data_IF_720744082822
#
_entry.id   IF_720744082822
#
_cell.length_a   1.000
_cell.length_b   1.000
_cell.length_c   1.000
_cell.angle_alpha   90.00
_cell.angle_beta   90.00
_cell.angle_gamma   90.00
#
_symmetry.space_group_name_H-M   'P 1'
#
loop_
_entity.id
_entity.type
_entity.pdbx_description
1 polymer ?
#
# COMPACT_ATOMS: atom_id res chain seq x y z
N UNK A 1 -14.49 15.62 1.23
CA UNK A 1 -14.04 14.51 1.63
C UNK A 1 -12.86 14.10 1.95
N UNK A 2 -13.15 12.66 2.69
CA UNK A 2 -12.08 12.06 3.68
C UNK A 2 -11.92 11.08 3.30
N UNK A 3 -10.21 10.62 2.89
CA UNK A 3 -9.67 9.07 2.83
C UNK A 3 -8.99 8.60 3.77
N UNK A 4 -9.73 7.47 3.82
CA UNK A 4 -9.57 6.50 4.73
C UNK A 4 -8.72 5.50 4.19
N UNK A 5 -6.83 5.53 4.32
CA UNK A 5 -6.00 5.16 4.13
C UNK A 5 -5.93 4.05 4.80
N UNK A 6 -5.80 2.74 4.05
CA UNK A 6 -5.31 1.45 4.93
C UNK A 6 -4.05 0.77 4.14
N UNK A 7 -3.23 0.13 4.70
CA UNK A 7 -2.45 -0.89 4.41
C UNK A 7 -3.07 -2.56 4.59
N UNK A 8 -2.70 -3.56 3.84
CA UNK A 8 -3.76 -4.28 3.86
C UNK A 8 -3.09 -5.57 4.76
N UNK A 9 -3.50 -6.40 5.63
CA UNK A 9 -3.57 -7.29 6.54
C UNK A 9 -2.51 -7.89 6.05
N UNK A 10 -1.92 -8.54 7.28
CA UNK A 10 -0.88 -9.53 7.54
C UNK A 10 -0.66 -10.48 6.80
N UNK A 11 0.12 -10.79 5.99
CA UNK A 11 0.43 -11.86 5.00
C UNK A 11 1.53 -13.25 5.59
N UNK A 12 1.44 -13.72 4.93
CA UNK A 12 2.54 -15.17 5.31
C UNK A 12 3.64 -14.62 4.82
N UNK A 13 4.10 -14.33 3.79
CA UNK A 13 4.95 -13.77 3.52
C UNK A 13 6.07 -12.62 4.21
N UNK A 14 4.57 -11.44 4.71
CA UNK A 14 4.86 -10.81 5.74
C UNK A 14 5.67 -11.48 7.10
N UNK A 15 4.78 -12.92 7.73
CA UNK A 15 5.76 -13.13 8.79
C UNK A 15 7.45 -13.86 8.81
N UNK A 16 7.29 -14.15 6.99
CA UNK A 16 8.09 -15.06 6.57
C UNK A 16 9.94 -13.74 6.32
N UNK A 17 9.36 -12.27 6.55
CA UNK A 17 9.96 -11.48 5.87
C UNK A 17 10.42 -11.26 4.57
N UNK A 18 9.81 -11.50 3.40
CA UNK A 18 9.63 -11.77 2.17
C UNK A 18 9.65 -10.50 1.87
N UNK A 19 9.46 -10.11 0.63
CA UNK A 19 9.60 -9.03 -0.63
C UNK A 19 8.17 -9.49 -1.26
N UNK A 20 7.52 -8.75 -1.11
CA UNK A 20 6.22 -9.13 -2.14
C UNK A 20 5.70 -8.34 -3.27
N UNK A 21 6.06 -7.19 -3.18
CA UNK A 21 5.58 -5.90 -4.46
C UNK A 21 4.45 -6.21 -5.32
N UNK A 22 4.32 -6.64 -6.66
CA UNK A 22 3.93 -7.10 -7.35
C UNK A 22 3.60 -8.53 -6.87
N UNK A 23 4.20 -10.06 -6.54
CA UNK A 23 3.93 -11.24 -6.41
C UNK A 23 2.69 -11.30 -5.08
N UNK A 24 2.30 -11.73 -5.09
CA UNK A 24 1.05 -11.81 -3.81
C UNK A 24 0.90 -13.09 -3.28
N UNK A 25 0.71 -12.95 -1.90
CA UNK A 25 0.97 -13.89 -0.30
C UNK A 25 -0.36 -14.23 0.18
N UNK A 26 -1.14 -15.02 1.10
CA UNK A 26 -2.31 -14.83 1.04
C UNK A 26 -2.14 -13.83 2.64
N UNK A 27 -3.49 -13.86 2.99
CA UNK A 27 -3.59 -12.97 4.87
C UNK A 27 -3.31 -13.86 5.76
N UNK A 28 -2.86 -14.19 6.83
CA UNK A 28 -2.68 -14.90 8.21
C UNK A 28 -3.95 -14.85 8.74
N UNK A 29 -4.38 -15.51 9.54
CA UNK A 29 -5.32 -15.88 10.06
C UNK A 29 -5.04 -14.28 11.11
N UNK A 30 -4.44 -13.50 11.48
CA UNK A 30 -4.41 -12.65 12.25
C UNK A 30 -4.49 -11.77 11.52
N UNK A 31 -4.07 -11.21 10.43
CA UNK A 31 -4.00 -10.13 9.01
C UNK A 31 -6.04 -10.26 8.69
N UNK A 32 -6.64 -11.54 8.30
CA UNK A 32 -7.72 -11.18 8.76
C UNK A 32 -8.71 -10.92 9.82
N UNK A 33 -8.43 -11.03 11.14
CA UNK A 33 -9.03 -10.75 12.30
C UNK A 33 -8.83 -9.12 12.71
N UNK A 34 -7.65 -8.68 12.03
CA UNK A 34 -7.16 -7.07 12.60
C UNK A 34 -7.96 -6.24 11.29
N UNK A 35 -8.25 -7.22 10.12
CA UNK A 35 -9.12 -6.52 8.81
C UNK A 35 -10.33 -6.29 9.56
N UNK A 36 -11.07 -7.29 9.84
CA UNK A 36 -12.20 -7.55 10.68
C UNK A 36 -12.44 -6.58 12.17
N UNK A 37 -11.78 -6.34 12.98
CA UNK A 37 -11.47 -5.38 14.16
C UNK A 37 -11.65 -4.15 13.82
N UNK A 38 -10.81 -3.47 12.43
CA UNK A 38 -11.08 -2.40 11.91
C UNK A 38 -12.33 -2.10 11.33
N UNK A 39 -12.27 -3.16 10.53
CA UNK A 39 -14.14 -3.06 10.09
C UNK A 39 -15.24 -2.39 11.20
N UNK A 40 -14.97 -3.35 12.07
CA UNK A 40 -15.74 -3.14 13.41
C UNK A 40 -15.42 -1.80 14.07
N UNK A 41 -14.19 -1.30 14.28
CA UNK A 41 -13.80 0.36 14.58
C UNK A 41 -14.69 1.04 13.53
N UNK A 42 -14.91 0.75 12.48
CA UNK A 42 -15.40 2.13 10.98
C UNK A 42 -17.17 1.48 10.69
N UNK A 43 -17.42 1.23 11.88
CA UNK A 43 -18.86 0.39 11.83
C UNK A 43 -19.87 1.71 11.17
N UNK A 44 -19.65 2.65 12.11
CA UNK A 44 -20.84 3.53 12.10
C UNK A 44 -20.19 4.69 10.68
N UNK A 45 -19.30 4.49 9.84
CA UNK A 45 -18.71 5.12 9.26
C UNK A 45 -19.55 4.97 7.43
N UNK A 46 -19.83 5.94 7.10
CA UNK A 46 -20.62 6.00 6.16
C UNK A 46 -19.99 6.22 4.83
N UNK A 47 -19.27 5.32 4.36
CA UNK A 47 -18.56 5.22 3.06
C UNK A 47 -19.65 4.97 1.75
N UNK A 48 -19.07 5.99 0.68
CA UNK A 48 -19.79 5.84 -0.25
C UNK A 48 -19.47 5.07 -2.10
N UNK A 49 -18.09 4.66 -1.52
CA UNK A 49 -17.30 3.67 -2.21
C UNK A 49 -15.70 3.37 -1.46
N UNK A 50 -15.32 2.34 -2.27
CA UNK A 50 -13.80 1.96 -2.10
C UNK A 50 -12.74 1.70 -2.41
N UNK A 51 -11.44 2.36 -2.76
CA UNK A 51 -11.00 1.46 -3.90
C UNK A 51 -9.50 1.01 -3.54
N UNK A 52 -9.05 -0.04 -4.17
CA UNK A 52 -8.37 -1.22 -3.69
C UNK A 52 -7.25 -1.48 -4.58
N UNK A 53 -5.87 -1.38 -4.27
CA UNK A 53 -4.66 -2.01 -4.96
C UNK A 53 -5.39 -3.24 -5.80
N UNK A 54 -5.07 -3.56 -7.20
CA UNK A 54 -5.58 -4.97 -7.69
C UNK A 54 -5.10 -6.30 -7.23
N UNK A 55 -3.86 -6.63 -6.17
CA UNK A 55 -3.40 -7.42 -5.34
C UNK A 55 -4.70 -8.35 -4.42
N UNK A 56 -4.76 -9.51 -4.67
CA UNK A 56 -5.58 -10.22 -4.03
C UNK A 56 -5.38 -9.73 -2.05
N UNK A 57 -4.46 -9.34 -1.68
CA UNK A 57 -4.57 -9.19 -0.56
C UNK A 57 -5.24 -7.77 -0.04
N UNK A 58 -5.13 -7.07 -0.55
CA UNK A 58 -5.78 -5.44 -0.80
C UNK A 58 -7.25 -5.98 -0.67
N UNK A 59 -7.70 -6.81 -2.21
CA UNK A 59 -9.10 -7.18 -1.76
C UNK A 59 -9.30 -7.38 -1.00
N UNK A 60 -8.77 -8.45 -0.34
CA UNK A 60 -9.42 -9.58 0.55
C UNK A 60 -9.17 -8.43 2.02
N UNK A 61 -8.84 -7.96 2.35
CA UNK A 61 -8.43 -6.25 3.32
C UNK A 61 -9.59 -5.76 3.12
N UNK A 62 -9.92 -5.15 2.23
CA UNK A 62 -11.22 -4.32 1.78
C UNK A 62 -12.30 -4.96 1.85
N UNK A 63 -12.41 -6.45 1.63
CA UNK A 63 -13.77 -7.24 2.09
C UNK A 63 -13.83 -7.56 3.61
N UNK A 64 -12.88 -7.34 4.04
CA UNK A 64 -13.24 -8.27 5.65
C UNK A 64 -13.11 -6.63 6.49
N UNK A 65 -13.06 -5.51 5.91
CA UNK A 65 -13.19 -3.97 6.93
C UNK A 65 -14.56 -3.79 6.39
N UNK A 66 -14.98 -3.60 5.08
CA UNK A 66 -16.57 -3.22 4.74
C UNK A 66 -17.67 -4.58 4.87
N UNK A 67 -17.54 -5.56 5.25
CA UNK A 67 -18.11 -6.90 5.87
C UNK A 67 -19.45 -6.92 5.18
N UNK A 68 -20.79 -7.05 5.73
CA UNK A 68 -22.03 -6.92 4.84
C UNK A 68 -22.04 -5.62 4.18
N UNK A 69 -21.35 -4.55 4.29
CA UNK A 69 -21.60 -3.25 3.85
C UNK A 69 -21.49 -2.95 1.88
N UNK A 70 -22.94 -2.66 1.07
CA UNK A 70 -23.30 -3.14 -0.05
C UNK A 70 -22.43 -1.77 -0.52
N UNK A 71 -21.13 -1.91 -1.11
CA UNK A 71 -20.11 -0.28 -1.24
C UNK A 71 -19.46 -1.30 -2.54
N UNK A 72 -19.78 -0.21 -3.39
CA UNK A 72 -18.92 -0.46 -4.51
C UNK A 72 -17.46 -0.73 -4.43
N UNK A 73 -16.70 -1.88 -4.81
CA UNK A 73 -15.56 -1.23 -4.64
C UNK A 73 -14.70 -1.29 -6.20
N UNK A 74 -13.98 -0.56 -6.48
CA UNK A 74 -13.14 -0.14 -7.94
C UNK A 74 -11.41 -0.64 -7.00
N UNK A 75 -10.74 -1.29 -8.31
CA UNK A 75 -9.58 -1.96 -8.12
C UNK A 75 -8.91 -0.57 -9.09
N UNK A 76 -7.77 -0.21 -8.56
CA UNK A 76 -7.20 0.79 -9.48
C UNK A 76 -5.31 0.46 -9.47
N UNK A 77 -4.85 -0.17 -10.57
CA UNK A 77 -3.71 -0.72 -11.07
C UNK A 77 -2.32 1.06 -10.18
N UNK A 78 -2.96 1.89 -10.55
CA UNK A 78 -1.76 2.91 -9.65
C UNK A 78 -1.60 2.58 -8.30
N UNK A 79 -2.62 1.82 -7.19
CA UNK A 79 -2.18 1.74 -6.44
C UNK A 79 -1.42 0.34 -6.03
N UNK A 80 -0.93 -0.51 -6.86
CA UNK A 80 0.36 -1.31 -6.94
C UNK A 80 1.08 -0.98 -6.15
N UNK A 81 1.56 -1.95 -5.10
CA UNK A 81 3.11 -1.87 -4.47
C UNK A 81 4.11 -1.17 -5.39
N UNK A 82 5.38 -0.90 -4.62
CA UNK A 82 6.14 -0.89 -5.45
C UNK A 82 6.68 -2.07 -6.26
N UNK A 83 7.35 -2.21 -7.57
CA UNK A 83 7.60 -3.59 -8.62
C UNK A 83 9.23 -3.71 -8.04
N UNK A 84 9.29 -4.53 -7.07
CA UNK A 84 10.70 -4.84 -6.93
C UNK A 84 11.44 -5.79 -8.14
N UNK A 85 11.17 -6.42 -9.07
CA UNK A 85 11.46 -6.97 -10.15
C UNK A 85 12.18 -8.44 -9.04
N UNK A 86 13.53 -8.87 -9.50
CA UNK A 86 14.00 -10.06 -9.34
C UNK A 86 14.06 -10.29 -7.62
N UNK A 87 13.46 -8.75 -6.85
CA UNK A 87 13.66 -9.15 -5.07
C UNK A 87 12.43 -10.17 -4.69
N UNK A 88 11.14 -9.71 -5.62
CA UNK A 88 9.80 -10.57 -5.30
C UNK A 88 9.95 -11.96 -5.12
N UNK A 89 9.10 -12.48 -3.87
CA UNK A 89 9.26 -13.74 -2.94
C UNK A 89 10.44 -14.27 -2.40
N UNK A 90 11.56 -12.97 -2.10
CA UNK A 90 13.23 -13.70 -1.88
C UNK A 90 12.79 -13.01 -0.71
N UNK A 91 13.72 -13.72 0.80
CA UNK A 91 13.91 -13.06 2.13
C UNK A 91 14.76 -11.63 2.05
N UNK A 92 14.17 -10.49 2.80
CA UNK A 92 14.56 -9.42 2.87
C UNK A 92 16.37 -9.77 3.41
N UNK A 93 16.88 -10.21 3.98
CA UNK A 93 18.11 -10.41 4.13
C UNK A 93 18.92 -11.33 3.10
N UNK A 94 18.60 -12.43 2.25
CA UNK A 94 18.91 -12.55 0.97
C UNK A 94 19.83 -11.74 -0.03
N UNK A 95 18.09 -10.47 -0.11
CA UNK A 95 18.39 -9.48 -0.70
C UNK A 95 19.57 -8.46 -0.81
N UNK A 96 19.68 -7.89 0.64
CA UNK A 96 20.37 -7.27 1.53
C UNK A 96 21.46 -7.75 1.64
N UNK A 97 22.07 -9.21 1.34
CA UNK A 97 23.23 -9.75 1.51
C UNK A 97 23.85 -9.80 -1.01
N UNK A 98 22.96 -10.30 -1.41
CA UNK A 98 23.16 -10.06 -2.71
C UNK A 98 23.41 -8.54 -3.29
N UNK A 99 22.38 -8.13 -2.70
CA UNK A 99 22.23 -6.24 -3.37
C UNK A 99 22.28 -4.97 -2.98
N UNK A 100 23.62 -5.07 -1.79
CA UNK A 100 24.19 -4.58 -0.38
C UNK A 100 24.05 -2.66 -0.88
N UNK A 101 23.76 -2.35 -2.18
CA UNK A 101 24.25 -1.41 -2.18
C UNK A 101 22.65 -0.75 -2.51
N UNK A 102 21.94 -1.22 -3.52
CA UNK A 102 20.83 -0.54 -3.92
C UNK A 102 19.77 -1.02 -2.92
N UNK A 103 19.53 -2.22 -2.05
CA UNK A 103 19.44 -2.11 -0.88
C UNK A 103 19.59 -1.24 -0.02
N UNK A 104 20.65 -0.93 0.32
CA UNK A 104 20.89 0.51 0.79
C UNK A 104 20.54 1.74 0.53
N UNK A 105 20.55 2.08 -0.97
CA UNK A 105 20.25 3.21 -1.60
C UNK A 105 18.86 3.40 -2.16
N UNK A 106 17.91 1.99 -1.73
CA UNK A 106 16.23 2.07 -1.57
C UNK A 106 15.79 2.91 -0.37
N UNK A 107 16.58 2.61 0.85
CA UNK A 107 15.69 3.16 1.97
C UNK A 107 16.97 4.52 2.44
N UNK A 108 17.80 5.01 2.01
CA UNK A 108 18.70 6.10 2.67
C UNK A 108 19.40 6.48 1.45
N UNK A 109 18.94 6.62 0.36
CA UNK A 109 19.09 7.82 -0.68
C UNK A 109 18.66 6.98 -1.82
N UNK A 110 17.09 7.13 -1.90
CA UNK A 110 15.87 7.25 -3.04
C UNK A 110 16.38 7.37 -4.48
N UNK A 111 16.85 8.61 -4.01
CA UNK A 111 17.34 8.99 -5.43
C UNK A 111 18.42 8.79 -6.45
N UNK A 112 19.03 7.80 -5.97
CA UNK A 112 20.25 6.72 -6.28
C UNK A 112 19.66 5.48 -6.24
N UNK A 113 18.77 4.63 -6.22
CA UNK A 113 18.13 3.83 -6.09
C UNK A 113 17.60 2.81 -7.92
N UNK A 114 18.53 2.51 -7.94
CA UNK A 114 18.45 1.71 -9.27
C UNK A 114 18.02 0.24 -9.03
N UNK A 115 16.72 -0.01 -9.40
CA UNK A 115 15.94 -1.02 -9.17
C UNK A 115 16.45 -2.44 -10.81
N UNK A 116 16.52 -3.38 -10.40
CA UNK A 116 16.56 -4.91 -11.20
C UNK A 116 15.66 -5.29 -11.37
N UNK A 117 15.12 -5.48 -12.80
CA UNK A 117 13.93 -5.50 -13.39
C UNK A 117 12.76 -4.79 -12.40
N UNK A 118 12.55 -4.03 -11.94
CA UNK A 118 11.73 -3.03 -11.33
C UNK A 118 11.38 -2.27 -11.76
N UNK A 119 10.81 -1.07 -10.45
CA UNK A 119 10.74 0.07 -10.97
C UNK A 119 11.10 1.10 -10.48
N UNK A 120 11.49 2.19 -10.93
CA UNK A 120 12.27 3.14 -10.47
C UNK A 120 11.14 3.69 -9.58
N UNK A 121 11.97 4.30 -8.23
CA UNK A 121 10.70 5.66 -7.20
C UNK A 121 9.84 6.29 -8.19
N UNK A 122 10.50 7.19 -8.59
CA UNK A 122 9.96 8.10 -9.76
C UNK A 122 8.57 7.57 -10.19
N UNK A 123 8.69 6.66 -11.21
CA UNK A 123 7.72 5.90 -11.94
C UNK A 123 6.56 5.69 -11.01
N UNK A 124 6.99 5.35 -9.88
CA UNK A 124 5.99 4.23 -8.85
C UNK A 124 5.45 5.53 -8.15
N UNK A 125 6.04 6.93 -7.67
CA UNK A 125 5.53 8.22 -7.04
C UNK A 125 4.23 8.94 -7.81
N UNK A 126 4.49 8.89 -9.47
CA UNK A 126 4.21 9.58 -10.58
C UNK A 126 2.84 8.82 -10.39
N UNK A 127 2.79 7.36 -11.02
CA UNK A 127 1.63 6.69 -10.68
C UNK A 127 0.98 6.56 -9.78
N UNK A 128 1.16 6.57 -8.31
CA UNK A 128 0.68 6.68 -7.29
C UNK A 128 0.29 8.26 -6.97
N UNK A 129 0.11 9.36 -7.83
CA UNK A 129 -0.17 10.58 -7.84
C UNK A 129 -1.34 10.66 -8.45
N UNK A 130 -0.96 9.74 -9.55
CA UNK A 130 -2.40 9.67 -10.51
C UNK A 130 -3.02 9.38 -9.91
N UNK A 131 -2.70 8.13 -9.37
CA UNK A 131 -4.04 7.22 -8.32
C UNK A 131 -5.14 7.95 -7.46
N UNK A 132 -4.30 8.90 -6.96
CA UNK A 132 -4.79 9.69 -5.73
C UNK A 132 -5.53 10.67 -6.37
N UNK A 133 -5.25 11.35 -7.71
CA UNK A 133 -6.26 12.15 -8.41
C UNK A 133 -7.81 11.39 -9.40
N UNK A 134 -6.89 10.50 -9.51
CA UNK A 134 -8.38 9.38 -9.98
C UNK A 134 -9.31 9.22 -9.04
N UNK A 135 -9.17 9.23 -7.65
CA UNK A 135 -9.67 9.33 -6.53
C UNK A 135 -10.77 10.64 -5.90
N UNK A 136 -9.57 11.51 -6.26
CA UNK A 136 -10.27 12.80 -5.80
C UNK A 136 -11.25 13.85 -7.03
N UNK A 137 -10.48 13.22 -8.54
CA UNK A 137 -11.69 13.75 -9.31
C UNK A 137 -12.97 12.77 -9.80
N UNK A 138 -13.25 11.41 -8.81
CA UNK A 138 -14.10 10.75 -8.93
C UNK A 138 -15.31 11.67 -8.33
N UNK A 139 -16.36 10.76 -8.45
CA UNK A 139 -18.13 11.35 -8.37
C UNK A 139 -18.45 11.37 -7.10
N UNK A 140 -17.79 10.96 -5.76
CA UNK A 140 -17.49 10.94 -5.07
C UNK A 140 -16.80 11.56 -4.12
N UNK A 141 -17.56 12.27 -2.95
CA UNK A 141 -17.47 13.80 -2.12
C UNK A 141 -17.41 13.72 -0.50
N UNK A 142 -18.04 12.22 -0.29
CA UNK A 142 -17.87 11.81 1.16
C UNK A 142 -16.36 11.06 1.80
N UNK A 143 -16.90 9.88 2.68
CA UNK A 143 -15.56 9.20 3.39
C UNK A 143 -15.70 7.83 2.32
N UNK A 144 -14.19 7.92 1.37
CA UNK A 144 -14.02 6.52 1.05
C UNK A 144 -12.86 5.64 1.55
N UNK A 145 -12.94 4.57 1.67
CA UNK A 145 -12.26 3.61 1.74
C UNK A 145 -11.26 3.18 1.06
N UNK A 146 -9.58 3.54 1.02
CA UNK A 146 -8.90 3.32 0.10
C UNK A 146 -7.43 2.06 0.72
N UNK A 147 -7.49 0.99 0.13
CA UNK A 147 -6.78 -0.35 0.53
C UNK A 147 -5.42 -0.49 -0.31
N UNK A 148 -4.68 -0.27 0.17
CA UNK A 148 -3.25 -0.67 -0.81
C UNK A 148 -2.00 -1.26 0.24
N UNK A 149 -0.98 -0.58 0.20
CA UNK A 149 0.68 -1.18 0.12
C UNK A 149 1.47 -0.36 1.41
N UNK A 150 2.25 -0.58 2.10
CA UNK A 150 3.01 0.44 2.51
C UNK A 150 4.18 1.38 2.04
N UNK A 151 4.34 1.44 1.43
CA UNK A 151 5.15 1.94 0.25
C UNK A 151 4.26 2.96 -0.58
N UNK A 152 3.15 2.09 -0.88
CA UNK A 152 1.85 3.16 -1.38
C UNK A 152 1.76 3.93 -0.52
N UNK A 153 1.20 4.25 0.54
CA UNK A 153 0.77 4.91 1.80
C UNK A 153 1.75 5.64 2.32
N UNK A 154 3.20 5.56 2.40
CA UNK A 154 4.21 6.31 2.08
C UNK A 154 4.71 7.00 1.63
N UNK A 155 4.28 6.74 0.03
CA UNK A 155 4.64 8.01 -1.31
C UNK A 155 2.63 8.61 -1.12
N UNK A 156 1.69 8.26 -0.28
CA UNK A 156 1.00 9.26 -0.72
C UNK A 156 0.76 10.14 0.39
N UNK A 157 1.94 9.83 1.78
CA UNK A 157 1.90 10.67 2.53
C UNK A 157 3.01 11.85 2.22
N UNK A 158 4.39 11.30 1.64
CA UNK A 158 4.98 12.42 0.87
C UNK A 158 4.34 13.35 -0.61
N UNK A 159 3.54 12.68 -1.10
CA UNK A 159 2.73 13.70 -2.17
C UNK A 159 1.76 14.53 -1.23
N UNK A 160 1.22 14.01 -0.64
CA UNK A 160 0.00 15.18 0.39
C UNK A 160 0.89 16.61 0.80
N UNK A 161 2.21 15.87 1.54
CA UNK A 161 3.05 16.97 1.98
C UNK A 161 3.99 18.14 1.07
N UNK A 162 3.92 17.62 -0.27
CA UNK A 162 5.04 18.19 -1.37
C UNK A 162 6.11 17.92 -1.17
N UNK A 163 6.50 16.28 -0.73
CA UNK A 163 8.23 16.10 -0.14
C UNK A 163 8.61 15.69 -1.66
N UNK A 164 9.91 15.94 -1.53
CA UNK A 164 11.07 15.55 -2.53
C UNK A 164 11.19 14.08 -2.57
N UNK A 165 11.58 13.11 -3.45
CA UNK A 165 11.76 11.60 -3.67
C UNK A 165 12.98 11.14 -2.79
N UNK A 166 14.01 12.20 -2.57
CA UNK A 166 14.87 12.06 -1.81
C UNK A 166 14.07 11.52 0.10
N UNK A 167 13.08 12.40 0.54
CA UNK A 167 12.16 12.23 1.26
C UNK A 167 11.13 11.72 1.37
N UNK A 168 10.89 10.50 0.36
CA UNK A 168 9.61 9.49 0.25
C UNK A 168 9.61 8.78 1.66
N UNK A 169 10.79 8.48 2.14
CA UNK A 169 10.14 7.75 3.17
C UNK A 169 10.61 8.51 5.08
N UNK A 170 10.85 9.59 4.90
CA UNK A 170 10.39 10.82 6.28
C UNK A 170 9.06 10.66 6.48
N UNK A 171 8.60 9.54 6.66
CA UNK A 171 7.03 9.14 6.59
C UNK A 171 6.84 8.24 8.41
N UNK A 172 6.03 8.08 9.00
CA UNK A 172 5.65 6.92 9.92
C UNK A 172 5.70 5.64 9.97
N UNK A 173 6.51 4.27 10.73
CA UNK A 173 6.28 3.36 10.40
C UNK A 173 5.07 3.13 9.74
N UNK A 174 4.45 2.26 8.79
CA UNK A 174 3.05 1.98 8.47
C UNK A 174 2.63 0.57 8.84
N UNK A 175 2.63 -0.01 9.67
CA UNK A 175 2.10 -1.43 9.96
C UNK A 175 0.78 -1.84 9.59
N UNK A 176 0.63 -3.05 9.16
CA UNK A 176 -0.29 -4.30 8.77
C UNK A 176 -1.83 -3.67 9.23
N UNK A 177 -2.55 -3.30 8.25
CA UNK A 177 -4.20 -2.91 8.64
C UNK A 177 -4.06 -1.37 9.87
N UNK A 178 -2.78 -0.77 9.27
CA UNK A 178 -2.72 0.82 10.21
C UNK A 178 -3.80 1.32 9.04
N UNK A 179 -4.68 2.61 9.89
CA UNK A 179 -5.51 3.59 9.50
C UNK A 179 -4.42 5.04 9.45
N UNK A 180 -4.71 5.57 8.29
CA UNK A 180 -4.70 7.01 7.86
C UNK A 180 -5.73 7.79 7.33
N UNK A 181 -6.30 8.70 8.21
CA UNK A 181 -7.39 9.70 7.71
C UNK A 181 -6.50 10.92 7.21
N UNK A 182 -7.00 11.30 5.37
CA UNK A 182 -6.68 12.52 5.01
C UNK A 182 -7.71 13.55 4.31
#
# INVERSE_FOLDING_TARGET
MRIYLVRHGETIWNTEGRIQGWKNSNLTEKGIEDAKALGKYLRDVDFQCAFTSPFQRAIDTTKFILGDKNIVITSNDNFRELNFGTWEGRVFQDVKAEYPEQHYNLWNKPEAYIPVDGEYLEQFRERVRQGINDVIDSKYDGNILLVTHALVVKSIYSIARNLPVDKIWDTPRIGNTSLTIL
#
